data_IF_114723744387
#
_entry.id   IF_114723744387
#
_cell.length_a   1.000
_cell.length_b   1.000
_cell.length_c   1.000
_cell.angle_alpha   90.00
_cell.angle_beta   90.00
_cell.angle_gamma   90.00
#
_symmetry.space_group_name_H-M   'P 1'
#
loop_
_entity.id
_entity.type
_entity.pdbx_description
1 polymer ?
#
# COMPACT_ATOMS: atom_id res chain seq x y z
N UNK A 1 -14.59 9.38 -16.95
CA UNK A 1 -15.14 8.48 -15.77
C UNK A 1 -13.75 8.13 -15.01
N UNK A 2 -14.25 8.32 -13.44
CA UNK A 2 -13.13 8.37 -12.51
C UNK A 2 -12.68 7.03 -12.30
N UNK A 3 -11.52 6.68 -12.68
CA UNK A 3 -11.21 4.80 -12.67
C UNK A 3 -11.09 4.49 -11.44
N UNK A 4 -10.52 5.40 -10.42
CA UNK A 4 -10.08 4.81 -9.45
C UNK A 4 -11.14 4.65 -8.37
N UNK A 5 -12.38 5.90 -8.81
CA UNK A 5 -13.75 5.59 -8.14
C UNK A 5 -14.07 4.18 -8.25
N UNK A 6 -14.03 4.34 -9.55
CA UNK A 6 -14.57 2.67 -9.79
C UNK A 6 -14.00 1.33 -9.75
N UNK A 7 -12.64 1.35 -9.23
CA UNK A 7 -12.20 0.31 -8.23
C UNK A 7 -12.47 0.42 -7.19
N UNK A 8 -12.15 1.39 -6.76
CA UNK A 8 -12.49 1.64 -5.05
C UNK A 8 -14.03 1.26 -4.44
N UNK A 9 -15.21 1.67 -5.38
CA UNK A 9 -16.39 1.34 -5.10
C UNK A 9 -16.96 0.08 -5.03
N UNK A 10 -16.18 -0.83 -6.17
CA UNK A 10 -15.80 -2.27 -6.65
C UNK A 10 -15.71 -3.00 -4.92
N UNK A 11 -14.17 -2.63 -5.25
CA UNK A 11 -13.33 -3.23 -4.07
C UNK A 11 -14.48 -3.28 -2.57
N UNK A 12 -15.17 -2.25 -2.22
CA UNK A 12 -15.87 -2.25 -0.99
C UNK A 12 -17.00 -2.92 -1.33
N UNK A 13 -17.18 -3.48 -1.87
CA UNK A 13 -18.51 -4.86 -2.10
C UNK A 13 -18.14 -6.39 -1.92
N UNK A 14 -16.73 -6.35 -1.15
CA UNK A 14 -15.72 -7.19 -0.56
C UNK A 14 -16.07 -7.43 0.73
N UNK A 15 -16.33 -6.23 1.30
CA UNK A 15 -16.34 -5.85 2.62
C UNK A 15 -18.04 -6.31 2.66
N UNK A 16 -17.79 -6.98 4.44
CA UNK A 16 -18.87 -7.91 5.09
C UNK A 16 -19.33 -7.45 6.05
N UNK A 17 -20.59 -7.83 7.00
CA UNK A 17 -21.03 -7.28 8.19
C UNK A 17 -19.96 -8.27 9.03
N UNK A 18 -19.75 -7.67 10.17
CA UNK A 18 -18.73 -8.53 10.87
C UNK A 18 -17.11 -8.08 11.09
N UNK A 19 -16.75 -8.07 9.79
CA UNK A 19 -15.10 -7.82 9.33
C UNK A 19 -14.29 -6.74 9.98
N UNK A 20 -13.20 -7.47 10.12
CA UNK A 20 -12.13 -6.06 10.20
C UNK A 20 -11.53 -6.05 9.62
N UNK A 21 -11.81 -4.69 9.05
CA UNK A 21 -11.02 -3.97 7.25
C UNK A 21 -10.10 -3.62 7.58
N UNK A 22 -8.67 -3.33 6.93
CA UNK A 22 -7.97 -2.56 6.81
C UNK A 22 -8.08 -2.06 5.60
N UNK A 23 -7.99 -0.27 5.97
CA UNK A 23 -8.59 0.80 5.24
C UNK A 23 -7.45 1.17 4.40
N UNK A 24 -6.97 0.64 3.29
CA UNK A 24 -5.58 1.42 2.34
C UNK A 24 -5.39 2.85 2.58
N UNK A 25 -4.36 3.28 1.94
CA UNK A 25 -3.69 4.92 1.66
C UNK A 25 -3.70 4.96 0.27
N UNK A 26 -4.32 6.51 -0.52
CA UNK A 26 -3.52 6.82 -1.42
C UNK A 26 -5.24 7.12 -2.08
N UNK A 27 -4.72 7.60 -3.42
CA UNK A 27 -5.77 8.29 -4.23
C UNK A 27 -7.57 7.41 -4.45
N UNK A 28 -6.64 6.03 -4.67
CA UNK A 28 -7.65 4.76 -5.45
C UNK A 28 -8.58 4.92 -3.92
N UNK A 29 -7.52 4.29 -2.80
CA UNK A 29 -8.45 3.97 -1.57
C UNK A 29 -9.03 5.10 -0.83
N UNK A 30 -9.08 6.12 -0.81
CA UNK A 30 -9.86 7.35 -0.55
C UNK A 30 -11.20 7.08 -1.25
N UNK A 31 -11.43 6.62 -2.53
CA UNK A 31 -12.97 6.36 -2.77
C UNK A 31 -13.62 4.90 -2.24
N UNK A 32 -12.54 4.02 -1.92
CA UNK A 32 -13.44 2.79 -1.31
C UNK A 32 -13.35 3.00 0.23
N UNK A 33 -12.34 4.06 1.29
CA UNK A 33 -13.21 4.30 2.40
C UNK A 33 -14.20 5.01 2.22
N UNK A 34 -14.71 5.97 1.55
CA UNK A 34 -15.92 6.36 1.27
C UNK A 34 -16.95 5.74 0.85
N UNK A 35 -16.70 4.96 -0.10
CA UNK A 35 -17.73 3.81 -0.33
C UNK A 35 -17.83 2.86 1.15
N UNK A 36 -17.09 2.06 1.67
CA UNK A 36 -17.39 1.52 2.98
C UNK A 36 -18.11 2.58 3.83
N UNK A 37 -17.86 4.04 4.22
CA UNK A 37 -18.06 4.43 4.76
C UNK A 37 -19.93 5.12 4.83
N UNK A 38 -20.15 5.16 3.39
CA UNK A 38 -21.65 5.80 3.08
C UNK A 38 -22.33 3.86 3.27
N UNK A 39 -21.69 2.68 3.58
CA UNK A 39 -22.08 1.22 3.76
C UNK A 39 -22.68 1.49 5.38
N UNK A 40 -21.32 1.75 6.06
CA UNK A 40 -21.72 1.37 7.75
C UNK A 40 -22.51 2.89 8.04
N UNK A 41 -22.45 3.68 7.10
CA UNK A 41 -24.21 4.73 7.56
C UNK A 41 -25.45 3.98 7.37
N UNK A 42 -25.41 3.02 6.39
CA UNK A 42 -26.46 2.04 5.61
C UNK A 42 -26.78 1.05 6.84
N UNK A 43 -25.88 0.89 7.67
CA UNK A 43 -26.09 -0.46 8.63
C UNK A 43 -25.37 -1.42 9.06
N UNK A 44 -24.00 -1.36 8.16
CA UNK A 44 -22.75 -2.06 7.65
C UNK A 44 -22.45 -2.16 9.23
N UNK A 45 -21.85 -3.04 9.85
CA UNK A 45 -21.43 -3.40 10.94
C UNK A 45 -19.82 -3.95 10.81
N UNK A 46 -19.18 -2.96 10.83
CA UNK A 46 -17.97 -3.27 10.72
C UNK A 46 -16.98 -3.05 11.84
N UNK A 47 -15.51 -3.31 12.05
CA UNK A 47 -14.35 -2.57 12.72
C UNK A 47 -13.41 -2.76 11.61
N UNK A 48 -12.45 -1.36 11.39
CA UNK A 48 -11.68 -1.17 10.80
C UNK A 48 -10.20 -0.48 11.43
N UNK A 49 -9.32 -0.73 10.59
CA UNK A 49 -7.84 -0.14 11.00
C UNK A 49 -7.12 0.47 9.55
N UNK A 50 -6.80 1.38 9.76
CA UNK A 50 -6.32 2.24 8.57
C UNK A 50 -5.13 2.46 9.25
N UNK A 51 -4.29 2.31 7.81
CA UNK A 51 -2.60 2.58 7.31
C UNK A 51 -1.80 3.47 7.06
N UNK A 52 -2.87 4.91 7.56
CA UNK A 52 -2.20 6.19 7.36
C UNK A 52 -2.80 6.91 8.62
N UNK A 53 -2.37 8.02 8.94
CA UNK A 53 -3.13 9.21 10.11
C UNK A 53 -4.17 9.74 8.99
N UNK A 54 -4.11 9.71 7.78
CA UNK A 54 -4.59 10.52 6.93
C UNK A 54 -6.10 9.31 6.53
N UNK A 55 -6.19 8.59 6.29
CA UNK A 55 -7.13 7.37 6.32
C UNK A 55 -8.00 7.27 7.52
N UNK A 56 -7.12 7.49 8.76
CA UNK A 56 -7.85 7.51 10.08
C UNK A 56 -8.74 8.67 9.99
N UNK A 57 -8.10 10.02 9.41
CA UNK A 57 -9.11 11.24 10.03
C UNK A 57 -10.46 10.95 8.99
N UNK A 58 -10.06 10.56 7.79
CA UNK A 58 -11.25 10.26 6.64
C UNK A 58 -12.00 9.44 7.11
N UNK A 59 -11.89 8.13 8.10
CA UNK A 59 -12.50 7.19 8.52
C UNK A 59 -13.50 7.46 9.69
N UNK A 60 -13.22 8.85 10.26
CA UNK A 60 -13.28 8.71 11.58
C UNK A 60 -14.83 10.04 11.02
N UNK A 61 -14.33 10.91 10.14
CA UNK A 61 -15.26 11.64 9.67
C UNK A 61 -16.62 11.09 8.92
N UNK A 62 -16.31 9.84 8.54
CA UNK A 62 -17.37 9.01 7.58
C UNK A 62 -18.15 8.26 9.09
N UNK A 63 -17.63 8.20 10.21
CA UNK A 63 -18.39 7.47 11.19
C UNK A 63 -17.77 6.05 11.43
N UNK A 64 -17.09 5.65 10.90
CA UNK A 64 -16.44 3.99 10.46
C UNK A 64 -15.63 3.44 12.22
N UNK A 65 -15.85 2.26 12.62
CA UNK A 65 -15.23 2.34 14.08
C UNK A 65 -14.23 1.73 13.66
N UNK A 66 -13.29 2.39 14.54
CA UNK A 66 -11.66 1.98 14.02
C UNK A 66 -11.23 1.27 15.41
N UNK A 67 -10.22 0.63 14.96
CA UNK A 67 -9.54 -0.07 16.19
C UNK A 67 -7.79 0.21 16.35
N UNK A 68 -7.17 0.00 17.55
CA UNK A 68 -5.51 -0.05 17.33
C UNK A 68 -5.56 -1.01 17.05
N UNK A 69 -3.98 -1.38 16.10
CA UNK A 69 -3.31 -2.45 15.22
C UNK A 69 -2.94 -3.80 16.59
N UNK A 70 -2.65 -3.00 17.79
CA UNK A 70 -1.86 -3.66 18.90
C UNK A 70 -2.67 -4.37 19.45
N UNK A 71 -4.60 -4.61 19.06
CA UNK A 71 -5.50 -5.23 19.93
C UNK A 71 -6.30 -6.19 19.17
N UNK A 72 -5.76 -6.39 17.80
CA UNK A 72 -6.28 -7.29 16.70
C UNK A 72 -4.84 -8.55 16.71
N UNK A 73 -6.13 -9.71 16.50
CA UNK A 73 -4.98 -11.11 16.12
C UNK A 73 -4.86 -11.37 14.64
N UNK A 74 -5.52 -10.71 13.84
CA UNK A 74 -5.99 -10.83 12.57
C UNK A 74 -6.38 -9.66 11.81
N UNK A 75 -6.95 -9.29 10.76
CA UNK A 75 -7.35 -8.39 9.80
C UNK A 75 -8.40 -9.56 8.97
N UNK A 76 -9.51 -9.54 8.77
CA UNK A 76 -10.20 -10.02 7.53
C UNK A 76 -10.12 -10.00 5.98
N UNK A 77 -10.08 -8.26 5.59
CA UNK A 77 -9.35 -7.99 4.36
C UNK A 77 -9.00 -6.76 4.57
N UNK A 78 -8.06 -6.86 3.80
CA UNK A 78 -7.20 -5.72 3.78
C UNK A 78 -7.79 -5.27 2.30
N UNK A 79 -7.84 -3.83 1.85
CA UNK A 79 -8.15 -3.12 0.85
C UNK A 79 -7.00 -2.19 0.43
N UNK A 80 -6.22 -1.83 -0.06
CA UNK A 80 -5.20 -0.82 -0.36
C UNK A 80 -4.90 -0.76 -2.24
N UNK A 81 -4.65 0.51 -2.46
CA UNK A 81 -3.76 1.00 -3.57
C UNK A 81 -2.57 0.26 -4.13
N UNK A 82 -1.79 0.53 -4.92
CA UNK A 82 -0.55 0.27 -5.55
C UNK A 82 0.02 1.47 -6.80
N UNK A 83 1.27 1.03 -6.37
CA UNK A 83 1.73 2.19 -7.12
C UNK A 83 2.43 1.40 -8.68
N UNK A 84 2.93 0.62 -8.61
CA UNK A 84 2.74 -0.62 -9.58
C UNK A 84 2.72 -2.03 -9.17
N UNK A 85 1.94 -2.98 -10.15
CA UNK A 85 1.70 -4.07 -9.83
C UNK A 85 2.14 -5.43 -11.29
N UNK A 86 2.91 -6.25 -11.08
CA UNK A 86 3.22 -7.13 -12.37
C UNK A 86 1.90 -8.29 -12.59
N UNK A 87 2.07 -8.83 -13.86
CA UNK A 87 1.20 -10.34 -14.00
C UNK A 87 1.35 -11.06 -12.64
N UNK A 88 3.16 -11.23 -12.26
CA UNK A 88 3.11 -11.95 -10.98
C UNK A 88 2.58 -11.81 -9.84
N UNK A 89 1.90 -11.10 -9.78
CA UNK A 89 1.14 -10.19 -8.32
C UNK A 89 2.59 -9.36 -7.50
N UNK A 90 4.08 -9.24 -8.23
CA UNK A 90 4.43 -8.76 -7.33
C UNK A 90 3.97 -6.97 -7.04
N UNK A 91 4.01 -5.97 -6.04
CA UNK A 91 3.84 -4.71 -6.19
C UNK A 91 4.55 -4.00 -5.73
N UNK A 92 4.89 -2.68 -6.11
CA UNK A 92 5.52 -1.79 -5.33
C UNK A 92 4.27 -0.82 -4.92
N UNK A 93 4.79 -0.73 -3.36
CA UNK A 93 4.07 0.57 -2.82
C UNK A 93 4.37 1.19 -2.15
N UNK A 94 4.15 2.54 -1.24
CA UNK A 94 4.31 3.10 -0.36
C UNK A 94 4.58 4.68 -0.92
N UNK A 95 4.47 4.81 -2.24
CA UNK A 95 4.41 6.29 -2.77
C UNK A 95 3.57 7.40 -2.04
N UNK A 96 2.86 7.10 -1.36
CA UNK A 96 2.15 7.67 -0.61
C UNK A 96 3.27 8.24 0.74
N UNK A 97 4.03 7.08 1.39
CA UNK A 97 4.83 7.31 2.42
C UNK A 97 4.39 6.50 3.31
N UNK A 98 3.05 5.55 3.71
CA UNK A 98 2.98 4.97 4.53
C UNK A 98 3.15 3.19 4.61
N UNK A 99 3.85 3.15 3.52
CA UNK A 99 4.32 1.51 3.22
C UNK A 99 4.61 1.02 4.90
N UNK A 100 5.00 1.61 5.65
CA UNK A 100 5.19 0.63 6.96
C UNK A 100 3.67 0.09 7.42
N UNK A 101 2.94 0.85 7.57
CA UNK A 101 1.79 0.37 8.08
C UNK A 101 1.06 -0.28 7.38
N UNK A 102 1.32 -0.24 5.60
CA UNK A 102 0.56 -0.37 4.44
C UNK A 102 0.71 -2.14 4.88
N UNK A 103 2.41 -2.16 4.94
CA UNK A 103 2.57 -3.52 5.29
C UNK A 103 2.29 -4.47 6.41
N UNK A 104 2.44 -3.96 7.30
CA UNK A 104 1.41 -4.39 8.78
C UNK A 104 0.20 -4.82 8.36
N UNK A 105 -0.66 -3.93 8.23
CA UNK A 105 -2.11 -3.94 7.85
C UNK A 105 -2.02 -5.39 6.68
N UNK A 106 -1.37 -5.57 6.00
CA UNK A 106 -1.69 -6.18 4.91
C UNK A 106 -0.95 -7.62 5.71
N UNK A 107 -0.08 -7.94 6.17
CA UNK A 107 0.45 -9.39 6.46
C UNK A 107 -0.13 -9.61 8.16
N UNK A 108 -1.45 -9.36 8.44
CA UNK A 108 -2.03 -9.84 9.19
C UNK A 108 -3.53 -10.00 8.65
N UNK A 109 -3.69 -9.79 7.59
CA UNK A 109 -4.60 -9.84 6.51
C UNK A 109 -5.02 -10.97 5.91
N UNK A 110 -6.36 -11.75 6.20
CA UNK A 110 -6.70 -13.24 5.18
C UNK A 110 -6.49 -13.21 4.14
N UNK A 111 -6.97 -11.91 3.54
CA UNK A 111 -7.23 -11.36 1.92
C UNK A 111 -7.09 -10.37 2.19
N UNK A 112 -6.02 -9.99 0.91
CA UNK A 112 -5.57 -8.91 0.20
C UNK A 112 -6.30 -8.47 -0.90
N UNK A 113 -6.75 -7.47 -0.81
CA UNK A 113 -7.41 -6.90 -2.55
C UNK A 113 -6.56 -5.47 -2.82
N UNK A 114 -5.44 -5.34 -3.90
CA UNK A 114 -5.34 -4.25 -4.68
C UNK A 114 -6.21 -3.84 -5.31
N UNK A 115 -5.83 -2.41 -5.51
CA UNK A 115 -7.29 -1.45 -6.38
C UNK A 115 -6.23 -0.19 -7.18
N UNK A 116 -6.54 -0.25 -8.10
CA UNK A 116 -5.91 0.63 -8.75
C UNK A 116 -6.75 1.11 -10.57
N UNK A 117 -6.22 2.33 -11.30
CA UNK A 117 -6.17 2.44 -11.97
C UNK A 117 -5.10 1.62 -13.18
N UNK A 118 -5.76 1.50 -14.66
CA UNK A 118 -5.36 0.69 -15.58
C UNK A 118 -3.28 1.10 -15.92
N UNK A 119 -3.39 2.46 -15.34
CA UNK A 119 -1.96 2.84 -15.28
C UNK A 119 -0.84 2.28 -14.51
N UNK A 120 -1.74 1.51 -13.42
CA UNK A 120 -0.61 0.89 -12.37
C UNK A 120 -0.31 -0.31 -12.60
N UNK A 121 -0.65 -1.04 -14.06
CA UNK A 121 -0.29 -2.44 -14.50
C UNK A 121 0.62 -1.84 -15.37
N UNK A 122 2.07 -2.92 -15.11
CA UNK A 122 3.15 -3.18 -15.37
C UNK A 122 3.37 -4.41 -16.11
N UNK A 123 4.49 -4.45 -17.19
CA UNK A 123 4.81 -5.88 -17.43
C UNK A 123 6.43 -6.44 -16.42
N UNK A 124 6.75 -5.58 -15.92
CA UNK A 124 7.84 -5.53 -14.75
C UNK A 124 7.95 -4.26 -13.93
N UNK A 125 7.97 -4.63 -12.51
CA UNK A 125 8.01 -3.43 -12.09
C UNK A 125 9.65 -2.80 -11.61
N UNK A 126 9.18 -1.77 -11.22
CA UNK A 126 10.77 -0.85 -11.29
C UNK A 126 10.75 0.24 -12.24
N UNK A 127 9.76 0.92 -13.03
CA UNK A 127 10.01 2.36 -13.73
C UNK A 127 9.24 3.16 -12.55
N UNK A 128 8.65 2.87 -11.59
CA UNK A 128 8.40 3.94 -9.68
C UNK A 128 9.27 3.25 -9.11
N UNK A 129 9.51 4.30 -9.19
CA UNK A 129 11.13 3.86 -8.14
C UNK A 129 10.51 3.59 -6.30
N UNK A 130 11.28 2.51 -5.90
CA UNK A 130 10.82 1.62 -4.70
C UNK A 130 10.99 2.49 -3.47
N UNK A 131 10.47 2.41 -3.00
CA UNK A 131 9.76 3.46 -1.45
C UNK A 131 10.64 2.06 -0.20
N UNK A 132 11.95 3.02 0.59
CA UNK A 132 12.41 2.36 1.95
C UNK A 132 12.42 3.12 2.77
N UNK A 133 11.47 2.76 4.17
CA UNK A 133 11.64 3.25 5.27
C UNK A 133 12.84 3.18 5.77
N UNK A 134 13.40 4.16 6.12
CA UNK A 134 15.13 3.98 6.96
C UNK A 134 14.80 5.14 8.39
N UNK A 135 15.61 4.44 9.54
CA UNK A 135 15.36 5.18 10.24
C UNK A 135 15.99 6.96 10.24
N UNK A 136 15.80 7.52 10.87
CA UNK A 136 16.68 9.04 10.81
C UNK A 136 17.73 8.63 11.43
N UNK A 137 17.96 8.53 12.04
CA UNK A 137 19.61 8.20 13.18
C UNK A 137 20.55 7.11 12.28
N UNK A 138 21.21 7.13 11.27
CA UNK A 138 22.02 6.68 10.71
C UNK A 138 21.79 7.04 8.82
N UNK A 139 20.69 7.57 8.67
CA UNK A 139 20.20 7.64 7.76
C UNK A 139 20.99 7.81 6.38
N UNK A 140 21.83 8.65 5.92
CA UNK A 140 22.75 8.86 5.58
C UNK A 140 23.84 7.35 4.94
N UNK A 141 24.32 6.63 5.91
CA UNK A 141 25.09 5.57 6.07
C UNK A 141 24.14 4.32 5.36
N UNK A 142 22.95 4.23 5.95
CA UNK A 142 22.04 3.26 4.99
C UNK A 142 21.82 3.87 3.73
N UNK A 143 21.77 5.37 2.75
CA UNK A 143 21.68 5.28 1.72
C UNK A 143 22.69 5.03 1.06
N UNK A 144 23.84 5.41 1.72
CA UNK A 144 25.46 4.94 1.56
C UNK A 144 25.44 3.57 0.98
N UNK A 145 24.66 2.72 2.08
CA UNK A 145 24.72 0.65 1.70
C UNK A 145 24.09 0.40 0.49
N UNK A 146 22.87 1.36 0.31
CA UNK A 146 22.03 1.11 -0.86
C UNK A 146 22.79 1.64 -2.39
N UNK A 147 23.50 2.83 -1.91
CA UNK A 147 24.24 3.05 -2.91
C UNK A 147 25.24 2.28 -3.36
N UNK A 148 25.99 1.83 -2.46
CA UNK A 148 27.17 0.81 -3.13
C UNK A 148 26.80 -0.59 -3.81
N UNK A 149 25.29 -0.76 -3.78
CA UNK A 149 24.54 -1.76 -5.00
C UNK A 149 24.74 -1.20 -6.07
N UNK A 150 24.63 0.21 -6.52
CA UNK A 150 24.04 0.67 -7.37
C UNK A 150 22.34 0.94 -7.46
N UNK A 151 21.86 1.04 -6.06
CA UNK A 151 20.66 1.54 -6.50
C UNK A 151 19.85 3.12 -6.29
N UNK A 152 20.81 3.81 -6.70
CA UNK A 152 20.59 5.37 -6.49
C UNK A 152 19.70 5.44 -5.48
N UNK A 153 19.92 5.55 -4.31
CA UNK A 153 18.55 6.00 -3.04
C UNK A 153 18.65 7.68 -3.11
N UNK A 154 17.34 8.24 -3.39
CA UNK A 154 16.86 9.73 -3.20
C UNK A 154 16.26 9.78 -1.28
N UNK A 155 16.67 10.39 -0.88
CA UNK A 155 15.93 10.91 0.03
C UNK A 155 14.65 11.76 0.16
N UNK A 156 13.61 10.86 0.41
CA UNK A 156 12.22 12.16 -0.29
C UNK A 156 12.03 13.11 0.69
N UNK A 157 11.75 14.13 -0.26
CA UNK A 157 11.65 15.69 0.06
C UNK A 157 10.04 15.53 -0.44
N UNK A 158 8.97 16.86 0.38
CA UNK A 158 7.79 16.99 0.41
C UNK A 158 8.14 18.48 1.07
N UNK A 159 7.36 18.86 -0.42
CA UNK A 159 7.05 20.98 0.10
C UNK A 159 8.75 21.45 0.64
N UNK A 160 9.36 21.12 -0.18
CA UNK A 160 10.94 21.50 0.04
C UNK A 160 11.42 20.98 1.57
N UNK A 161 10.96 19.84 2.33
CA UNK A 161 11.58 19.38 3.63
C UNK A 161 11.52 17.99 3.37
N UNK A 162 12.62 17.52 3.93
CA UNK A 162 12.73 16.21 4.34
C UNK A 162 11.17 15.24 4.87
N UNK A 163 10.32 14.61 3.94
CA UNK A 163 9.59 13.97 4.23
C UNK A 163 9.77 13.06 5.73
N UNK A 164 8.95 13.69 6.44
CA UNK A 164 8.70 12.26 7.53
C UNK A 164 7.69 11.71 7.84
N UNK A 165 7.78 10.12 7.47
CA UNK A 165 6.57 8.77 7.62
C UNK A 165 5.35 9.35 9.56
N UNK A 166 4.20 8.99 9.42
CA UNK A 166 3.28 8.95 10.00
C UNK A 166 4.34 7.99 11.43
N UNK A 167 4.64 7.39 11.11
CA UNK A 167 5.83 6.76 12.48
C UNK A 167 6.97 7.33 12.70
N UNK A 168 7.57 8.72 11.90
CA UNK A 168 8.71 9.25 12.41
C UNK A 168 9.84 8.50 11.55
N UNK A 169 9.70 8.05 10.55
CA UNK A 169 10.89 7.67 9.61
C UNK A 169 10.82 8.29 8.50
N UNK A 170 12.35 8.28 7.80
CA UNK A 170 12.49 8.90 6.78
C UNK A 170 12.48 7.82 5.51
N UNK A 171 12.41 8.43 3.98
CA UNK A 171 12.20 7.58 3.09
C UNK A 171 13.41 7.56 1.99
N UNK A 172 13.73 6.58 2.03
CA UNK A 172 14.94 6.54 0.21
C UNK A 172 14.12 5.87 -0.81
N UNK A 173 13.67 6.76 -1.67
CA UNK A 173 13.40 6.14 -3.05
C UNK A 173 14.39 5.68 -3.62
N UNK A 174 14.48 4.52 -4.21
CA UNK A 174 15.87 3.40 -5.01
C UNK A 174 14.92 3.61 -6.41
N UNK A 175 15.67 4.07 -7.62
CA UNK A 175 15.74 4.54 -8.82
C UNK A 175 16.60 2.74 -9.65
N UNK A 176 15.53 1.59 -9.42
CA UNK A 176 16.28 0.52 -9.64
C UNK A 176 16.28 0.45 -11.27
N UNK A 177 15.09 0.54 -11.95
CA UNK A 177 14.25 0.87 -13.68
C UNK A 177 13.68 -0.88 -13.48
N UNK A 178 12.81 -0.77 -14.26
CA UNK A 178 12.20 -1.65 -14.54
C UNK A 178 12.88 -2.93 -15.00
N UNK A 179 12.41 -4.28 -14.36
CA UNK A 179 13.18 -5.51 -14.32
C UNK A 179 13.98 -6.02 -13.43
N UNK A 180 14.74 -4.81 -12.50
CA UNK A 180 15.61 -5.41 -11.54
C UNK A 180 15.02 -6.69 -10.79
N UNK A 181 16.41 -7.40 -10.56
CA UNK A 181 15.82 -8.39 -9.90
C UNK A 181 15.33 -8.31 -8.20
N UNK A 182 14.37 -8.56 -8.23
CA UNK A 182 13.50 -8.65 -7.35
C UNK A 182 13.34 -9.30 -5.76
N UNK A 183 14.10 -10.64 -5.90
CA UNK A 183 14.53 -11.49 -5.38
C UNK A 183 15.62 -11.09 -4.34
N UNK A 184 16.31 -10.62 -5.26
CA UNK A 184 18.18 -9.94 -4.64
C UNK A 184 18.03 -8.80 -3.83
N UNK A 185 16.89 -7.86 -4.53
CA UNK A 185 16.95 -6.61 -3.91
C UNK A 185 16.65 -6.75 -2.95
N UNK A 186 15.02 -7.82 -2.26
CA UNK A 186 14.37 -8.06 -1.58
C UNK A 186 14.74 -8.83 -0.56
N UNK A 187 15.93 -9.54 -0.99
CA UNK A 187 16.80 -10.21 0.32
C UNK A 187 17.82 -8.88 1.26
N UNK A 188 18.11 -8.63 0.08
CA UNK A 188 19.47 -7.30 0.61
C UNK A 188 18.69 -6.07 1.44
N UNK A 189 17.76 -5.36 1.16
CA UNK A 189 16.83 -4.71 1.98
C UNK A 189 16.45 -5.46 3.61
N UNK A 190 15.99 -6.39 3.33
CA UNK A 190 15.24 -7.44 4.54
C UNK A 190 16.44 -7.15 5.39
N UNK A 191 17.85 -7.49 5.58
CA UNK A 191 18.92 -7.34 5.99
C UNK A 191 19.43 -6.25 6.34
N UNK A 192 19.14 -5.35 5.93
CA UNK A 192 19.74 -4.06 6.13
C UNK A 192 20.03 -3.49 6.80
N UNK A 193 21.25 -3.09 8.08
CA UNK A 193 21.06 -1.85 8.88
C UNK A 193 20.90 -0.48 8.86
N UNK A 194 19.11 -0.12 8.94
CA UNK A 194 18.66 1.05 9.10
C UNK A 194 17.70 1.01 8.22
N UNK A 195 17.43 0.05 7.68
CA UNK A 195 16.11 -0.09 7.06
C UNK A 195 15.54 -0.89 7.66
N UNK A 196 14.25 -0.06 7.76
CA UNK A 196 13.04 -0.87 8.79
C UNK A 196 12.15 -1.79 7.88
N UNK A 197 11.58 -0.91 6.45
CA UNK A 197 10.59 -1.68 5.64
C UNK A 197 10.52 -1.57 4.32
N UNK A 198 10.65 -1.79 3.55
CA UNK A 198 10.77 -1.14 2.10
C UNK A 198 9.04 -2.07 1.10
N UNK A 199 8.87 -1.22 0.54
CA UNK A 199 7.69 -0.43 -0.31
C UNK A 199 7.23 -2.11 -1.87
N UNK A 200 8.38 -3.25 -1.64
CA UNK A 200 7.99 -4.70 -2.09
C UNK A 200 6.94 -5.60 -1.60
N UNK A 201 6.09 -5.12 -2.42
CA UNK A 201 5.01 -6.51 -1.58
C UNK A 201 4.56 -7.76 -1.99
N UNK A 202 5.20 -8.63 -1.84
CA UNK A 202 5.12 -10.31 -2.65
C UNK A 202 4.31 -10.83 -2.14
N UNK A 203 3.79 -11.65 -2.75
CA UNK A 203 3.11 -12.93 -2.38
C UNK A 203 1.87 -12.53 -1.61
N UNK A 204 1.55 -11.35 -1.65
CA UNK A 204 0.20 -10.67 -0.32
C UNK A 204 -0.88 -10.62 -1.01
N UNK A 205 -1.18 -10.31 -2.45
CA UNK A 205 -2.22 -10.16 -2.94
C UNK A 205 -3.23 -11.34 -3.37
N UNK A 206 -4.52 -11.46 -2.85
CA UNK A 206 -5.56 -12.36 -3.40
C UNK A 206 -6.48 -11.99 -5.00
N UNK A 207 -6.64 -10.66 -5.19
CA UNK A 207 -6.72 -9.82 -5.70
C UNK A 207 -6.54 -8.76 -6.61
N UNK A 208 -6.71 -8.17 -7.98
CA UNK A 208 -6.67 -6.97 -7.79
C UNK A 208 -8.21 -6.29 -8.99
N UNK A 209 -8.30 -5.34 -8.35
CA UNK A 209 -9.31 -4.43 -8.85
C UNK A 209 -8.89 -3.54 -9.72
N UNK A 210 -9.21 -3.33 -10.94
CA UNK A 210 -8.72 -2.44 -11.59
C UNK A 210 -9.69 -1.58 -12.24
N UNK A 211 -9.91 -0.39 -12.33
CA UNK A 211 -10.81 0.30 -13.12
C UNK A 211 -10.10 0.91 -14.54
N UNK A 212 -10.55 1.01 -15.57
CA UNK A 212 -10.31 1.33 -16.73
C UNK A 212 -11.09 2.73 -17.48
N UNK A 213 -10.41 3.01 -18.35
CA UNK A 213 -10.84 4.19 -18.92
C UNK A 213 -12.12 4.45 -19.63
N UNK A 214 -12.74 3.18 -20.39
CA UNK A 214 -13.79 2.94 -21.05
C UNK A 214 -14.70 2.89 -19.95
N UNK A 215 -14.36 2.87 -18.70
CA UNK A 215 -15.61 2.75 -17.38
C UNK A 215 -15.75 1.60 -16.64
N UNK A 216 -14.87 0.34 -17.44
CA UNK A 216 -15.04 -1.01 -16.79
C UNK A 216 -14.52 -1.42 -15.97
N UNK A 217 -14.53 -2.37 -14.94
CA UNK A 217 -13.96 -2.25 -13.79
C UNK A 217 -13.56 -4.05 -13.74
N UNK A 218 -12.39 -4.18 -14.21
CA UNK A 218 -11.93 -5.90 -14.20
C UNK A 218 -11.26 -6.47 -12.95
N UNK A 219 -11.60 -7.39 -12.24
CA UNK A 219 -11.15 -8.33 -11.26
C UNK A 219 -10.32 -9.35 -11.50
N UNK A 220 -9.13 -9.28 -11.24
CA UNK A 220 -8.22 -10.49 -11.59
C UNK A 220 -7.89 -11.31 -10.15
N UNK A 221 -8.01 -12.61 -10.54
CA UNK A 221 -7.66 -13.28 -8.96
C UNK A 221 -6.25 -13.92 -9.63
N UNK A 222 -6.18 -13.78 -7.94
CA UNK A 222 -4.27 -14.60 -8.01
C UNK A 222 -4.61 -16.10 -7.68
N UNK A 223 -4.33 -16.52 -8.68
CA UNK A 223 -4.57 -18.26 -8.93
C UNK A 223 -3.32 -19.34 -7.85
N UNK A 224 -2.42 -18.58 -7.02
CA UNK A 224 -1.68 -18.77 -6.19
C UNK A 224 -1.98 -18.63 -4.88
N UNK A 225 -3.66 -18.27 -4.90
CA UNK A 225 -3.95 -17.48 -3.34
C UNK A 225 -5.49 -18.50 -3.32
#
# INVERSE_FOLDING_TARGET
MDMKKLAGDKAAEYVKDGMVVGLGTGSTAYHMVNAVGEMVKNGLKIQAIPTSKATEAQARELGIPLLTIDELDHVDLAIDGVDEIDPQFNAIKGGGGALYREKVVASMAKEVIWIMDESKLVDKIGAFHLPVGIAQYGSKQAMERMAAYGWNPVLRVRDGKTFVTDNGNFIADLHLGAGFDIQDVYSKLTGMLGVLEHGLFLNMCKRMIVGHSNGEVQVIENPSK
#
